data_IF_316415357139
#
_entry.id   IF_316415357139
#
_cell.length_a   1.000
_cell.length_b   1.000
_cell.length_c   1.000
_cell.angle_alpha   90.00
_cell.angle_beta   90.00
_cell.angle_gamma   90.00
#
_symmetry.space_group_name_H-M   'P 1'
#
loop_
_entity.id
_entity.type
_entity.pdbx_description
1 polymer ?
#
# COMPACT_ATOMS: atom_id res chain seq x y z
N UNK A 1 -17.41 -12.12 -53.60
CA UNK A 1 -17.64 -11.49 -52.61
C UNK A 1 -16.71 -10.94 -51.62
N UNK A 2 -16.17 -9.66 -51.45
CA UNK A 2 -15.10 -9.04 -51.03
C UNK A 2 -15.34 -8.96 -48.90
N UNK A 3 -14.75 -9.45 -48.31
CA UNK A 3 -14.45 -8.55 -46.86
C UNK A 3 -14.99 -8.63 -46.03
N UNK A 4 -15.08 -9.16 -45.58
CA UNK A 4 -15.74 -9.10 -44.12
C UNK A 4 -14.97 -10.21 -43.17
N UNK A 5 -13.55 -9.70 -42.55
CA UNK A 5 -12.87 -10.46 -41.91
C UNK A 5 -11.84 -9.68 -40.88
N UNK A 6 -11.70 -8.59 -40.82
CA UNK A 6 -11.42 -7.21 -40.09
C UNK A 6 -11.31 -6.39 -38.83
N UNK A 7 -12.54 -7.25 -38.39
CA UNK A 7 -13.51 -6.21 -37.09
C UNK A 7 -13.03 -6.79 -35.92
N UNK A 8 -12.23 -8.10 -35.79
CA UNK A 8 -12.29 -8.50 -34.37
C UNK A 8 -10.93 -8.96 -33.71
N UNK A 9 -9.90 -8.08 -33.84
CA UNK A 9 -8.67 -7.90 -33.62
C UNK A 9 -8.06 -6.44 -32.76
N UNK A 10 -9.42 -5.49 -33.01
CA UNK A 10 -9.07 -4.49 -32.09
C UNK A 10 -9.39 -4.33 -30.30
N UNK A 11 -10.27 -5.75 -29.66
CA UNK A 11 -10.68 -5.51 -28.53
C UNK A 11 -9.72 -5.66 -27.50
N UNK A 12 -8.11 -6.20 -27.95
CA UNK A 12 -7.45 -6.88 -27.38
C UNK A 12 -6.03 -5.53 -26.72
N UNK A 13 -6.57 -4.37 -27.01
CA UNK A 13 -5.21 -3.71 -26.39
C UNK A 13 -5.66 -2.50 -24.99
N UNK A 14 -6.99 -2.82 -23.70
CA UNK A 14 -7.30 -2.80 -22.85
C UNK A 14 -7.03 -3.79 -21.61
N UNK A 15 -5.92 -4.27 -21.35
CA UNK A 15 -4.87 -4.49 -20.44
C UNK A 15 -4.30 -3.66 -19.85
N UNK A 16 -5.60 -2.67 -18.80
CA UNK A 16 -5.34 -2.55 -17.65
C UNK A 16 -4.72 -2.93 -16.31
N UNK A 17 -3.51 -2.92 -15.81
CA UNK A 17 -3.21 -3.67 -15.01
C UNK A 17 -4.30 -4.24 -13.65
N UNK A 18 -5.03 -5.44 -14.18
CA UNK A 18 -5.53 -5.62 -13.05
C UNK A 18 -5.36 -6.39 -11.36
N UNK A 19 -5.60 -5.15 -10.65
CA UNK A 19 -4.87 -5.15 -9.29
C UNK A 19 -6.13 -6.28 -9.04
N UNK A 20 -5.49 -7.21 -8.21
CA UNK A 20 -6.83 -8.52 -7.13
C UNK A 20 -7.30 -7.64 -6.44
N UNK A 21 -8.80 -7.56 -6.37
CA UNK A 21 -9.88 -6.69 -5.28
C UNK A 21 -8.97 -5.81 -4.51
N UNK A 22 -9.02 -4.56 -4.44
CA UNK A 22 -8.70 -3.30 -3.34
C UNK A 22 -10.00 -3.43 -2.38
N UNK A 23 -9.24 -3.29 -1.34
CA UNK A 23 -9.87 -3.04 0.54
C UNK A 23 -10.18 -1.96 0.43
N UNK A 24 -11.49 -1.20 0.97
CA UNK A 24 -11.23 0.33 1.26
C UNK A 24 -11.39 0.26 3.14
N UNK A 25 -10.50 0.68 4.07
CA UNK A 25 -10.98 1.04 5.25
C UNK A 25 -10.70 2.65 6.10
N UNK A 26 -11.10 2.73 6.90
CA UNK A 26 -11.19 4.22 7.56
C UNK A 26 -10.89 3.91 8.98
N UNK A 27 -9.43 4.56 10.08
CA UNK A 27 -9.81 4.74 10.91
C UNK A 27 -8.63 5.46 11.53
N UNK A 28 -7.72 5.94 12.30
CA UNK A 28 -6.89 6.64 13.03
C UNK A 28 -5.68 6.34 12.22
N UNK A 29 -4.72 6.75 11.87
CA UNK A 29 -3.27 7.21 11.54
C UNK A 29 -2.86 7.69 12.22
N UNK A 30 -1.47 7.37 12.57
CA UNK A 30 -0.39 7.76 13.76
C UNK A 30 1.25 7.58 12.65
N UNK A 31 1.44 9.07 12.98
CA UNK A 31 2.86 8.96 12.90
C UNK A 31 4.09 9.42 14.19
N UNK A 32 4.88 8.73 14.33
CA UNK A 32 6.13 8.96 15.43
C UNK A 32 7.33 9.04 15.01
N UNK A 33 7.94 9.59 15.61
CA UNK A 33 9.51 10.03 15.19
C UNK A 33 10.37 9.89 16.73
N UNK A 34 11.40 9.42 16.81
CA UNK A 34 12.29 9.10 17.96
C UNK A 34 11.53 8.94 19.34
N UNK A 35 10.36 7.75 19.23
CA UNK A 35 9.31 7.22 20.36
C UNK A 35 8.06 8.54 20.28
N UNK A 36 8.11 9.49 20.09
CA UNK A 36 7.51 10.53 20.15
C UNK A 36 6.06 10.98 19.11
N UNK A 37 4.84 10.72 19.69
CA UNK A 37 3.78 11.01 18.30
C UNK A 37 3.63 12.46 17.70
N UNK A 38 4.10 12.38 16.69
CA UNK A 38 4.09 13.62 16.01
C UNK A 38 3.01 14.49 15.07
N UNK A 39 1.98 13.15 14.56
CA UNK A 39 1.06 13.69 14.08
C UNK A 39 -0.15 12.35 14.18
N UNK A 40 -1.50 12.90 14.40
CA UNK A 40 -2.42 11.60 14.01
C UNK A 40 -3.61 12.31 13.83
N UNK A 41 -4.39 11.62 13.02
CA UNK A 41 -5.55 11.86 12.07
C UNK A 41 -6.17 11.10 12.21
N UNK A 42 -7.48 11.20 11.38
CA UNK A 42 -8.71 10.30 10.48
C UNK A 42 -7.67 10.01 9.00
N UNK A 43 -8.22 9.09 8.85
CA UNK A 43 -7.46 8.38 7.63
C UNK A 43 -7.92 7.78 6.42
N UNK A 44 -8.08 7.47 5.08
CA UNK A 44 -8.68 6.56 4.56
C UNK A 44 -7.63 5.23 4.33
N UNK A 45 -7.71 4.04 4.45
CA UNK A 45 -6.53 3.26 3.78
C UNK A 45 -7.25 2.50 3.13
N UNK A 46 -6.64 2.50 1.32
CA UNK A 46 -7.02 1.23 0.87
C UNK A 46 -5.50 0.39 0.29
N UNK A 47 -6.04 -0.97 0.50
CA UNK A 47 -5.31 -1.92 0.23
C UNK A 47 -5.70 -2.89 -0.59
N UNK A 48 -4.70 -2.77 -1.62
CA UNK A 48 -5.18 -3.91 -3.10
C UNK A 48 -4.17 -5.50 -3.33
N UNK A 49 -4.83 -6.13 -3.52
CA UNK A 49 -3.86 -7.25 -3.06
C UNK A 49 -2.84 -7.12 -4.80
N UNK A 50 -2.18 -7.62 -4.88
CA UNK A 50 -0.65 -6.93 -6.03
C UNK A 50 -0.53 -8.13 -6.37
N UNK A 51 0.28 -9.18 -5.06
CA UNK A 51 0.07 -10.86 -5.67
C UNK A 51 -0.27 -11.67 -4.65
N UNK A 52 -0.15 -13.21 -4.89
CA UNK A 52 -0.56 -13.66 -3.70
C UNK A 52 0.28 -13.66 -2.41
N UNK A 53 1.66 -12.99 -2.27
CA UNK A 53 2.17 -12.62 -1.43
C UNK A 53 2.30 -11.40 -0.71
N UNK A 54 1.63 -10.16 -1.13
CA UNK A 54 2.37 -8.94 -1.48
C UNK A 54 0.89 -8.05 -1.66
N UNK A 55 0.82 -6.84 -0.69
CA UNK A 55 -0.80 -6.34 -1.59
C UNK A 55 0.32 -4.47 -1.47
N UNK A 56 -0.05 -3.88 -1.99
CA UNK A 56 -0.14 -2.47 -2.04
C UNK A 56 -0.54 -1.37 -1.61
N UNK A 57 -0.74 -0.97 0.00
CA UNK A 57 -1.27 -0.34 0.37
C UNK A 57 -0.92 1.20 0.19
N UNK A 58 -2.19 2.46 0.12
CA UNK A 58 -2.02 4.05 0.54
C UNK A 58 -3.01 4.18 1.40
N UNK A 59 -2.83 5.62 2.11
CA UNK A 59 -2.57 5.83 3.35
C UNK A 59 -3.35 7.15 3.10
N UNK A 60 -4.10 8.18 3.26
CA UNK A 60 -4.70 9.44 3.12
C UNK A 60 -5.35 10.07 4.48
N UNK A 61 -4.58 10.90 4.83
CA UNK A 61 -5.00 11.95 6.52
C UNK A 61 -5.83 12.55 5.52
N UNK A 62 -7.10 13.11 6.15
CA UNK A 62 -8.28 13.55 6.20
C UNK A 62 -8.02 14.91 6.19
N UNK A 63 -7.07 15.73 7.02
CA UNK A 63 -6.34 17.03 7.17
C UNK A 63 -5.36 17.07 7.57
N UNK A 64 -4.22 17.76 6.49
CA UNK A 64 -3.10 17.92 7.02
C UNK A 64 -1.95 17.18 5.98
N UNK A 65 -2.57 16.51 4.61
CA UNK A 65 -1.75 15.86 3.62
C UNK A 65 -0.84 14.80 4.13
N UNK A 66 -0.87 14.10 4.59
CA UNK A 66 0.33 13.30 4.94
C UNK A 66 -0.23 12.13 3.94
N UNK A 67 0.29 11.67 2.80
CA UNK A 67 0.05 10.40 2.39
C UNK A 67 1.19 9.18 2.52
N UNK A 68 0.42 8.07 2.38
CA UNK A 68 1.28 6.97 3.10
C UNK A 68 1.29 5.85 1.93
N UNK A 69 2.44 5.80 0.99
CA UNK A 69 2.30 4.89 0.47
C UNK A 69 3.44 3.30 0.62
N UNK A 70 2.95 2.22 0.97
CA UNK A 70 3.48 1.35 1.19
C UNK A 70 3.66 -0.01 0.03
N UNK A 71 4.59 0.09 -0.67
CA UNK A 71 5.45 -0.53 -1.86
C UNK A 71 6.28 -1.84 -1.92
N UNK A 72 6.04 -2.78 -3.04
CA UNK A 72 7.40 -3.28 -3.17
C UNK A 72 8.41 -2.79 -4.45
N UNK A 73 9.23 -1.92 -3.00
CA UNK A 73 10.39 -1.26 -4.54
C UNK A 73 10.92 -2.17 -5.49
N UNK A 74 12.07 -1.58 -6.66
CA UNK A 74 13.04 -2.54 -7.20
C UNK A 74 11.87 -2.88 -8.46
N UNK A 75 10.95 -2.44 -9.27
CA UNK A 75 10.06 -2.80 -10.28
C UNK A 75 10.78 -3.54 -11.42
N UNK A 76 10.34 -4.80 -11.83
CA UNK A 76 11.60 -6.00 -12.43
C UNK A 76 12.42 -6.70 -11.63
N UNK A 77 12.47 -6.59 -10.55
CA UNK A 77 13.01 -7.55 -10.12
C UNK A 77 12.27 -8.97 -9.43
N UNK A 78 12.79 -10.29 -9.26
CA UNK A 78 11.69 -11.56 -8.43
C UNK A 78 11.13 -11.02 -6.94
N UNK A 79 10.12 -11.36 -6.94
CA UNK A 79 9.43 -11.08 -5.61
C UNK A 79 10.11 -11.37 -4.57
N UNK A 80 11.14 -12.41 -4.20
CA UNK A 80 11.57 -12.80 -3.49
C UNK A 80 12.94 -11.63 -3.16
N UNK A 81 13.46 -10.36 -3.93
CA UNK A 81 14.04 -9.89 -3.81
C UNK A 81 13.62 -8.12 -3.75
N UNK A 82 12.50 -8.07 -3.80
CA UNK A 82 11.85 -6.64 -3.57
C UNK A 82 11.66 -6.91 -2.17
N UNK A 83 11.92 -5.30 -1.81
CA UNK A 83 11.90 -4.77 -0.91
C UNK A 83 10.91 -3.90 -0.55
N UNK A 84 10.23 -3.93 1.18
CA UNK A 84 8.94 -3.37 1.49
C UNK A 84 9.52 -1.80 1.45
N UNK A 85 8.89 -0.41 1.44
CA UNK A 85 9.28 0.78 0.72
C UNK A 85 8.02 1.14 1.38
N UNK A 86 8.16 2.22 2.02
CA UNK A 86 7.52 3.30 3.20
C UNK A 86 7.60 4.53 2.45
N UNK A 87 6.75 5.42 1.91
CA UNK A 87 7.49 6.44 0.86
C UNK A 87 8.27 6.78 -0.01
N UNK A 88 8.75 5.72 -0.98
CA UNK A 88 10.22 5.59 -1.18
C UNK A 88 10.92 5.35 -0.56
N UNK A 89 11.24 5.10 0.57
CA UNK A 89 12.15 4.55 1.80
C UNK A 89 12.20 2.90 1.84
N UNK A 90 13.42 2.60 1.97
CA UNK A 90 13.17 0.92 2.52
C UNK A 90 13.07 0.68 3.65
N UNK A 91 11.62 -0.20 4.36
CA UNK A 91 10.95 0.17 5.23
C UNK A 91 10.61 -1.72 5.66
N UNK A 92 10.09 -1.86 6.60
CA UNK A 92 9.80 -3.14 7.70
C UNK A 92 8.18 -3.00 8.34
N UNK A 93 7.20 -4.25 7.72
CA UNK A 93 6.16 -4.31 8.62
C UNK A 93 7.10 -4.69 10.28
N UNK A 94 6.00 -4.10 10.67
CA UNK A 94 6.31 -4.49 12.55
C UNK A 94 4.75 -5.55 12.91
N UNK A 95 5.09 -6.94 12.80
CA UNK A 95 4.25 -7.89 13.42
C UNK A 95 4.47 -8.05 14.88
N UNK A 96 3.76 -6.59 15.38
CA UNK A 96 3.65 -6.70 16.89
C UNK A 96 2.16 -7.18 17.60
N UNK A 97 1.90 -7.74 18.14
CA UNK A 97 0.53 -7.89 18.53
C UNK A 97 0.48 -7.09 19.57
N UNK A 98 0.30 -5.70 18.81
CA UNK A 98 -0.32 -4.18 19.67
C UNK A 98 -1.25 -4.83 20.74
N UNK A 99 -1.28 -4.12 21.40
CA UNK A 99 -2.99 -4.37 22.42
C UNK A 99 -4.00 -3.88 21.56
N UNK A 100 -4.22 -4.02 20.16
CA UNK A 100 -5.06 -3.51 19.60
C UNK A 100 -4.61 -4.54 18.20
N UNK A 101 -5.80 -5.91 18.10
CA UNK A 101 -5.30 -6.71 16.98
C UNK A 101 -5.50 -6.20 15.31
N UNK A 102 -6.06 -4.86 15.66
CA UNK A 102 -6.49 -4.10 14.39
C UNK A 102 -5.25 -3.04 14.10
N UNK A 103 -4.17 -2.65 14.85
CA UNK A 103 -3.22 -1.94 14.84
C UNK A 103 -2.04 -2.07 13.94
N UNK A 104 -2.05 -1.87 12.46
CA UNK A 104 -0.72 -2.34 11.73
C UNK A 104 0.30 -0.94 11.29
N UNK A 105 1.47 -1.70 11.86
CA UNK A 105 2.28 -0.52 11.80
C UNK A 105 3.84 -0.96 10.71
N UNK A 106 4.38 0.48 10.27
CA UNK A 106 5.88 0.13 9.37
C UNK A 106 6.80 0.57 9.89
N UNK A 107 8.16 0.90 10.03
CA UNK A 107 9.18 1.18 10.48
C UNK A 107 10.07 1.53 9.41
N UNK A 108 10.49 2.92 8.78
CA UNK A 108 11.64 3.01 8.00
C UNK A 108 12.75 2.77 8.14
N UNK A 109 13.50 1.62 7.33
CA UNK A 109 14.74 1.25 7.79
C UNK A 109 16.03 2.47 8.34
N UNK A 110 16.80 2.15 9.16
CA UNK A 110 18.15 3.10 9.17
C UNK A 110 17.44 4.28 9.89
N UNK A 111 16.29 4.42 10.13
CA UNK A 111 15.76 6.00 10.98
C UNK A 111 14.98 5.25 12.29
N UNK A 112 14.20 6.54 13.04
CA UNK A 112 13.31 6.34 14.16
C UNK A 112 12.01 6.48 13.75
N UNK A 113 11.24 6.46 12.47
CA UNK A 113 10.21 6.83 11.86
C UNK A 113 9.43 5.51 11.94
N UNK A 114 8.30 5.86 12.31
CA UNK A 114 7.20 5.09 12.81
C UNK A 114 5.87 5.10 12.07
N UNK A 115 4.96 4.46 11.25
CA UNK A 115 3.65 5.35 10.92
C UNK A 115 2.88 3.84 11.10
N UNK A 116 1.92 4.33 11.71
CA UNK A 116 0.54 2.57 12.19
C UNK A 116 -1.01 3.58 11.64
N UNK A 117 -1.94 2.45 11.59
CA UNK A 117 -2.94 2.83 11.42
C UNK A 117 -3.56 1.72 12.13
N UNK A 118 -5.46 1.80 12.53
CA UNK A 118 -6.03 1.15 12.80
C UNK A 118 -7.42 1.17 12.38
N UNK A 119 -7.40 1.06 11.11
CA UNK A 119 -8.42 0.74 9.75
C UNK A 119 -8.88 -0.22 9.95
N UNK A 120 -8.22 -1.83 10.23
CA UNK A 120 -8.44 -3.10 10.46
C UNK A 120 -8.23 -3.17 8.48
N UNK A 121 -7.33 -3.03 8.24
CA UNK A 121 -6.84 -3.22 6.80
C UNK A 121 -5.60 -2.90 6.66
N UNK A 122 -4.88 -4.28 5.99
CA UNK A 122 -3.62 -4.64 5.94
C UNK A 122 -3.18 -5.01 4.52
#
# INVERSE_FOLDING_TARGET
>A
MKTRLALCLYAGLLSTAAWAGCGEGSGQCYYYQAGALKSRGACQVTTCAATDQYFYTTWEWQKGGNKVSIGLGDEGKPISQRRLMLNGKPAYALSVPLKDDKMVCYGVIGTDELMCNDSGNF
#
